data_IF_786739395081
#
_entry.id   IF_786739395081
#
_cell.length_a   1.000
_cell.length_b   1.000
_cell.length_c   1.000
_cell.angle_alpha   90.00
_cell.angle_beta   90.00
_cell.angle_gamma   90.00
#
_symmetry.space_group_name_H-M   'P 1'
#
loop_
_entity.id
_entity.type
_entity.pdbx_description
1 polymer ?
#
# COMPACT_ATOMS: atom_id res chain seq x y z
N UNK A 1 -17.59 -8.96 6.40
CA UNK A 1 -17.16 -8.98 4.94
C UNK A 1 -16.46 -7.78 5.43
N UNK A 2 -15.13 -7.98 4.32
CA UNK A 2 -14.12 -6.92 4.41
C UNK A 2 -14.59 -6.21 3.09
N UNK A 3 -14.14 -4.69 3.60
CA UNK A 3 -13.90 -3.87 2.58
C UNK A 3 -13.30 -3.18 2.39
N UNK A 4 -12.34 -3.09 0.80
CA UNK A 4 -10.67 -2.73 0.67
C UNK A 4 -10.93 -2.03 -0.21
N UNK A 5 -10.55 -0.73 -0.42
CA UNK A 5 -10.17 -0.43 -2.58
C UNK A 5 -8.50 -0.62 -2.12
N UNK A 6 -7.87 -1.37 -3.44
CA UNK A 6 -6.60 -1.18 -3.73
C UNK A 6 -6.13 -0.63 -5.08
N UNK A 7 -5.17 -0.04 -4.96
CA UNK A 7 -4.83 0.94 -6.06
C UNK A 7 -3.23 0.16 -5.97
N UNK A 8 -3.02 -0.38 -7.50
CA UNK A 8 -1.79 -0.95 -7.93
C UNK A 8 -1.25 -0.05 -8.91
N UNK A 9 0.38 0.73 -8.31
CA UNK A 9 0.77 1.67 -9.13
C UNK A 9 1.23 1.09 -10.01
N UNK A 10 1.52 1.24 -11.74
CA UNK A 10 2.13 0.82 -12.38
C UNK A 10 3.76 0.92 -12.32
N UNK A 11 4.59 0.09 -12.87
CA UNK A 11 6.12 -0.14 -12.89
C UNK A 11 6.89 0.70 -13.20
N UNK A 12 7.86 1.53 -12.93
CA UNK A 12 8.27 2.62 -13.38
C UNK A 12 9.24 2.57 -14.43
N UNK A 13 8.94 2.98 -15.35
CA UNK A 13 9.89 2.63 -16.71
C UNK A 13 11.51 2.98 -16.44
N UNK A 14 12.00 2.00 -17.05
CA UNK A 14 13.71 2.32 -16.68
C UNK A 14 14.23 2.01 -15.25
N UNK A 15 13.53 1.22 -14.70
CA UNK A 15 14.03 0.65 -13.50
C UNK A 15 15.16 -0.03 -13.42
N UNK A 16 16.42 0.64 -12.63
CA UNK A 16 17.95 0.58 -12.78
C UNK A 16 18.24 -1.11 -11.96
N UNK A 17 16.78 -1.62 -11.02
CA UNK A 17 16.91 -2.37 -10.08
C UNK A 17 16.39 -3.78 -10.82
N UNK A 18 16.35 -3.35 -11.99
CA UNK A 18 15.36 -4.56 -12.38
C UNK A 18 15.41 -6.26 -12.47
N UNK A 19 17.07 -6.49 -12.26
CA UNK A 19 17.34 -7.73 -12.23
C UNK A 19 17.89 -7.82 -10.71
N UNK A 20 17.85 -6.72 -9.82
CA UNK A 20 18.57 -7.08 -8.50
C UNK A 20 16.98 -7.04 -7.80
N UNK A 21 16.24 -7.49 -8.20
CA UNK A 21 14.56 -7.38 -7.19
C UNK A 21 14.59 -9.08 -7.07
N UNK A 22 15.25 -9.59 -5.54
CA UNK A 22 15.53 -10.70 -5.19
C UNK A 22 13.97 -11.23 -4.41
N UNK A 23 13.08 -10.92 -5.59
CA UNK A 23 11.45 -11.18 -4.75
C UNK A 23 10.54 -10.92 -5.88
N UNK A 24 9.62 -11.75 -6.16
CA UNK A 24 8.19 -12.32 -7.19
C UNK A 24 8.17 -10.53 -7.87
N UNK A 25 7.99 -10.70 -9.42
CA UNK A 25 7.56 -10.04 -10.19
C UNK A 25 6.32 -8.98 -9.90
N UNK A 26 5.30 -9.67 -8.70
CA UNK A 26 4.25 -9.47 -8.68
C UNK A 26 4.43 -8.62 -7.42
N UNK A 27 5.33 -8.50 -6.78
CA UNK A 27 5.77 -7.94 -5.28
C UNK A 27 6.40 -6.21 -5.70
N UNK A 28 7.08 -6.56 -7.03
CA UNK A 28 7.75 -5.24 -7.44
C UNK A 28 6.73 -3.78 -7.54
N UNK A 29 5.69 -3.73 -7.33
CA UNK A 29 4.64 -2.48 -7.69
C UNK A 29 4.48 -2.12 -6.59
N UNK A 30 3.96 -0.82 -5.83
CA UNK A 30 3.99 0.00 -4.79
C UNK A 30 1.90 -0.12 -5.35
N UNK A 31 1.56 -0.70 -3.55
CA UNK A 31 -0.16 -0.72 -3.46
C UNK A 31 -0.17 0.55 -2.72
N UNK A 32 -1.82 1.16 -3.15
CA UNK A 32 -2.68 1.80 -1.82
C UNK A 32 -3.58 1.03 -1.30
N UNK A 33 -3.56 0.52 -0.23
CA UNK A 33 -4.75 0.00 0.29
C UNK A 33 -5.42 0.85 1.49
N UNK A 34 -6.86 1.08 1.11
CA UNK A 34 -7.75 1.36 1.86
C UNK A 34 -8.35 0.66 2.43
N UNK A 35 -8.70 0.61 3.80
CA UNK A 35 -9.65 -0.76 4.54
C UNK A 35 -10.62 0.42 5.36
N UNK A 36 -11.69 0.02 4.92
CA UNK A 36 -13.11 0.40 5.88
C UNK A 36 -13.46 -0.69 6.77
N UNK A 37 -14.01 -2.09 7.00
CA UNK A 37 -14.16 -2.77 7.75
C UNK A 37 -13.73 -3.99 7.44
N UNK A 38 -12.90 -4.93 8.05
CA UNK A 38 -12.92 -4.59 9.89
C UNK A 38 -11.23 -3.91 10.00
N UNK A 39 -10.96 -3.31 11.16
CA UNK A 39 -9.40 -2.19 11.33
C UNK A 39 -9.52 -1.57 10.42
N UNK A 40 -10.50 -0.42 10.32
CA UNK A 40 -10.24 1.13 9.76
C UNK A 40 -8.13 1.40 9.30
N UNK A 41 -7.88 1.08 7.88
CA UNK A 41 -6.36 1.88 7.88
C UNK A 41 -6.33 2.29 6.68
N UNK A 42 -5.21 2.89 6.14
CA UNK A 42 -4.61 3.03 4.86
C UNK A 42 -2.74 3.09 4.62
N UNK A 43 -2.94 1.77 4.27
CA UNK A 43 -1.68 1.02 4.20
C UNK A 43 -0.97 1.08 2.44
N UNK A 44 0.04 1.37 2.81
CA UNK A 44 0.96 2.31 1.95
C UNK A 44 2.25 0.69 1.47
N UNK A 45 2.48 -0.10 0.40
CA UNK A 45 3.00 -1.12 0.12
C UNK A 45 4.43 -0.65 -1.02
N UNK A 46 5.49 0.08 -0.64
CA UNK A 46 6.50 0.02 -1.17
C UNK A 46 7.72 -0.34 -1.41
N UNK A 47 8.53 -0.33 -2.62
CA UNK A 47 9.81 -0.94 -2.71
C UNK A 47 10.95 0.58 -2.61
N UNK A 48 11.47 -0.16 -1.41
CA UNK A 48 12.58 0.52 -1.15
C UNK A 48 13.89 -0.06 -1.04
N UNK A 49 15.44 0.69 -1.61
CA UNK A 49 16.77 0.62 -1.65
C UNK A 49 17.12 -0.03 -0.32
N UNK A 50 17.51 -1.34 0.05
CA UNK A 50 18.30 -1.91 0.76
C UNK A 50 19.74 -1.19 1.08
N UNK A 51 19.72 -0.73 2.47
CA UNK A 51 21.00 0.52 3.09
C UNK A 51 22.01 -0.64 2.28
N UNK A 52 23.56 -0.22 2.02
CA UNK A 52 24.59 -0.62 1.72
C UNK A 52 24.99 -0.24 0.24
N UNK A 53 25.72 -1.30 -0.03
CA UNK A 53 26.93 -0.88 -1.72
C UNK A 53 25.88 -1.48 -2.53
N UNK A 54 25.10 -2.57 -2.65
CA UNK A 54 24.16 -3.52 -3.38
C UNK A 54 23.07 -2.36 -4.04
N UNK A 55 22.23 -2.76 -5.17
CA UNK A 55 21.68 -1.90 -5.76
C UNK A 55 20.08 -3.43 -5.64
N UNK A 56 19.91 -3.83 -4.43
CA UNK A 56 18.98 -4.93 -3.65
C UNK A 56 17.77 -3.98 -3.34
N UNK A 57 16.36 -4.33 -3.89
CA UNK A 57 15.22 -3.62 -2.69
C UNK A 57 14.59 -4.49 -1.97
N UNK A 58 13.60 -4.48 -1.28
CA UNK A 58 13.07 -4.81 -0.23
C UNK A 58 11.35 -4.14 0.03
N UNK A 59 10.65 -4.67 0.05
CA UNK A 59 9.61 -3.88 0.23
C UNK A 59 9.13 -3.84 1.77
N UNK A 60 8.41 -2.66 1.78
CA UNK A 60 8.17 -2.02 3.01
C UNK A 60 6.58 -1.42 3.24
N UNK A 61 6.27 -1.81 4.12
CA UNK A 61 4.34 -1.41 4.30
C UNK A 61 4.50 -0.44 5.33
N UNK A 62 4.17 1.11 4.90
CA UNK A 62 3.63 1.96 6.06
C UNK A 62 2.21 1.79 6.11
N UNK A 63 1.70 1.67 7.56
CA UNK A 63 0.55 1.44 8.13
C UNK A 63 0.28 2.47 9.35
N UNK A 64 -1.12 3.00 8.45
CA UNK A 64 -1.57 4.10 9.04
C UNK A 64 -2.67 3.50 9.97
N UNK A 65 -3.06 3.40 11.14
CA UNK A 65 -4.17 2.51 11.76
C UNK A 65 -4.69 3.30 12.30
N UNK A 66 -6.10 4.25 11.83
CA UNK A 66 -7.05 5.18 12.42
C UNK A 66 -7.99 4.38 13.62
N UNK A 67 -7.13 3.94 14.43
CA UNK A 67 -7.96 3.66 15.97
C UNK A 67 -7.98 4.69 16.79
N UNK A 68 -7.68 6.01 16.31
CA UNK A 68 -7.67 6.89 17.41
C UNK A 68 -7.93 8.11 16.61
N UNK A 69 -8.22 8.20 15.05
CA UNK A 69 -8.51 9.29 14.54
C UNK A 69 -10.04 9.19 13.95
N UNK A 70 -11.15 9.25 14.92
CA UNK A 70 -12.45 8.66 14.38
C UNK A 70 -12.62 9.82 13.21
N UNK A 71 -12.49 11.25 13.24
CA UNK A 71 -12.80 11.76 12.54
C UNK A 71 -12.81 11.64 10.70
N UNK A 72 -11.65 10.57 10.18
CA UNK A 72 -11.69 10.03 8.67
C UNK A 72 -12.15 8.93 8.50
N UNK A 73 -12.06 7.45 9.54
CA UNK A 73 -13.05 6.94 9.62
C UNK A 73 -14.25 7.14 9.33
N UNK A 74 -15.31 7.87 10.12
CA UNK A 74 -16.49 8.76 9.70
C UNK A 74 -16.77 8.85 8.38
N UNK A 75 -15.89 9.37 7.89
CA UNK A 75 -16.18 10.44 6.47
C UNK A 75 -16.04 9.02 5.41
N UNK A 76 -14.90 8.04 5.59
CA UNK A 76 -15.00 6.75 4.76
C UNK A 76 -16.63 5.77 4.42
N UNK A 77 -16.85 5.93 6.16
CA UNK A 77 -17.78 5.12 6.09
C UNK A 77 -18.88 5.64 5.74
N UNK A 78 -19.37 6.80 5.86
CA UNK A 78 -20.42 7.24 5.72
C UNK A 78 -20.76 7.62 4.19
N UNK A 79 -19.86 7.83 3.62
CA UNK A 79 -19.38 8.10 1.89
C UNK A 79 -19.82 6.66 0.99
N UNK A 80 -19.12 5.74 1.65
CA UNK A 80 -20.30 4.16 1.19
C UNK A 80 -21.12 3.46 1.55
N UNK A 81 -21.55 4.08 2.62
CA UNK A 81 -22.98 3.85 3.08
C UNK A 81 -24.33 4.65 1.75
N UNK A 82 -23.69 5.92 1.79
CA UNK A 82 -24.53 7.12 1.00
C UNK A 82 -24.37 6.54 -0.85
N UNK A 83 -23.77 5.80 -1.28
CA UNK A 83 -23.47 5.11 -2.56
C UNK A 83 -24.35 3.87 -2.64
N UNK A 84 -24.83 3.34 -1.85
CA UNK A 84 -25.63 1.75 -1.77
C UNK A 84 -26.89 2.31 -2.24
#
# INVERSE_FOLDING_TARGET
MVVEIRVQFRHVPGNIYRDNIGIDIDLGTNELILRDEPDEAILVKINNKVPGLGLQLDASELNLLYKDRQVFAFLISVSFHVLN
#
